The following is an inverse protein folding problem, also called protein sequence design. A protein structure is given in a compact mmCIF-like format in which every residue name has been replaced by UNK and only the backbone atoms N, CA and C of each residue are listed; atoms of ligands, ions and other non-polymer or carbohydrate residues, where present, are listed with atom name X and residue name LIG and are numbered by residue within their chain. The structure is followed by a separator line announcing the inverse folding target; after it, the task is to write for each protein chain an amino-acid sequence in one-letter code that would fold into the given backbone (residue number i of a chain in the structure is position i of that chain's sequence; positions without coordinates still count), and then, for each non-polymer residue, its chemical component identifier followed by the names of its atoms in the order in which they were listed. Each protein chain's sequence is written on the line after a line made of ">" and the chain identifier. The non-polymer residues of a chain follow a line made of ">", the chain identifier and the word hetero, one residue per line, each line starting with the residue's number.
data_IF_270422718164
#
_entry.id   IF_270422718164
#
_cell.length_a   1.000
_cell.length_b   1.000
_cell.length_c   1.000
_cell.angle_alpha   90.00
_cell.angle_beta   90.00
_cell.angle_gamma   90.00
#
_symmetry.space_group_name_H-M   'P 1'
#
loop_
_entity.id
_entity.type
_entity.pdbx_description
1 polymer ?
#
# COMPACT_ATOMS: atom_id res chain seq x y z
N UNK A 1 28.52 2.68 -14.43
CA UNK A 1 27.63 1.79 -14.87
C UNK A 1 26.68 1.87 -15.38
N UNK A 2 25.84 1.60 -16.45
CA UNK A 2 24.51 2.19 -16.75
C UNK A 2 23.90 0.89 -16.00
N UNK A 3 22.52 1.26 -15.09
CA UNK A 3 22.39 -0.60 -14.84
C UNK A 3 20.98 -0.89 -15.84
N UNK A 4 21.23 -2.14 -16.51
CA UNK A 4 20.56 -2.88 -17.55
C UNK A 4 18.89 -2.45 -16.41
N UNK A 5 18.03 -1.74 -17.44
CA UNK A 5 16.27 -1.80 -17.14
C UNK A 5 16.07 -3.34 -16.81
N UNK A 6 15.35 -3.94 -15.96
CA UNK A 6 14.70 -5.33 -15.62
C UNK A 6 13.37 -4.98 -16.96
N UNK A 7 13.76 -6.36 -17.85
CA UNK A 7 12.51 -6.73 -18.73
C UNK A 7 11.30 -7.04 -17.82
N UNK A 8 11.35 -7.70 -16.41
CA UNK A 8 10.33 -7.78 -15.71
C UNK A 8 10.32 -7.87 -14.00
N UNK A 9 9.56 -7.93 -13.04
CA UNK A 9 9.61 -7.74 -11.59
C UNK A 9 10.20 -9.54 -11.31
N UNK A 10 11.04 -9.13 -10.21
CA UNK A 10 11.20 -10.22 -9.66
C UNK A 10 10.24 -11.25 -8.57
N UNK A 11 10.23 -12.39 -8.40
CA UNK A 11 9.95 -13.22 -7.46
C UNK A 11 9.33 -12.39 -6.20
N UNK A 12 10.57 -11.96 -5.66
CA UNK A 12 10.37 -11.06 -4.51
C UNK A 12 9.00 -9.95 -4.68
N UNK A 13 9.66 -9.35 -5.72
CA UNK A 13 8.99 -7.81 -5.61
C UNK A 13 7.51 -8.26 -5.73
N UNK A 14 7.34 -9.12 -6.56
CA UNK A 14 5.57 -9.66 -6.98
C UNK A 14 5.05 -10.02 -5.39
N UNK A 15 5.66 -10.83 -4.91
CA UNK A 15 5.49 -11.96 -3.44
C UNK A 15 5.14 -10.46 -2.53
N UNK A 16 6.16 -9.24 -2.45
CA UNK A 16 5.82 -8.04 -1.56
C UNK A 16 4.79 -7.66 -1.89
N UNK A 17 4.41 -7.33 -3.08
CA UNK A 17 3.14 -6.95 -3.42
C UNK A 17 2.11 -7.14 -3.13
N UNK A 18 1.86 -8.29 -3.68
CA UNK A 18 0.35 -9.64 -3.18
C UNK A 18 0.08 -9.36 -1.22
N UNK A 19 1.46 -9.80 -0.59
CA UNK A 19 1.61 -9.35 0.61
C UNK A 19 1.16 -8.58 0.92
N UNK A 20 1.86 -6.97 1.25
CA UNK A 20 1.33 -5.56 1.23
C UNK A 20 -0.22 -5.98 0.72
N UNK A 21 -0.46 -6.00 -0.14
CA UNK A 21 -2.38 -5.95 -0.58
C UNK A 21 -2.83 -6.64 0.22
N UNK A 22 -2.86 -7.87 0.43
CA UNK A 22 -3.69 -8.69 1.37
C UNK A 22 -3.64 -8.40 2.85
N UNK A 23 -2.60 -8.01 3.62
CA UNK A 23 -2.47 -6.95 4.65
C UNK A 23 -3.11 -5.81 5.06
N UNK A 24 -3.14 -5.02 3.82
CA UNK A 24 -3.84 -3.81 3.80
C UNK A 24 -5.48 -3.97 3.71
N UNK A 25 -5.84 -4.91 2.68
CA UNK A 25 -6.81 -5.51 2.34
C UNK A 25 -7.87 -5.64 4.00
N UNK A 26 -6.83 -6.52 5.07
CA UNK A 26 -7.35 -6.94 6.22
C UNK A 26 -7.06 -6.05 7.18
N UNK A 27 -6.60 -4.69 7.00
CA UNK A 27 -6.51 -3.52 7.60
C UNK A 27 -7.97 -2.91 7.30
N UNK A 28 -8.53 -2.78 6.32
CA UNK A 28 -9.94 -2.06 5.81
C UNK A 28 -11.14 -2.74 6.56
N UNK A 29 -10.91 -4.51 6.49
CA UNK A 29 -11.99 -5.36 6.86
C UNK A 29 -11.80 -5.39 8.55
N UNK A 30 -11.36 -5.16 9.14
CA UNK A 30 -11.13 -5.64 10.49
C UNK A 30 -10.76 -4.09 11.27
N UNK A 31 -11.47 -2.86 10.83
CA UNK A 31 -10.70 -1.99 11.23
C UNK A 31 -11.93 -1.61 12.40
N UNK A 32 -12.48 -2.16 12.52
CA UNK A 32 -14.16 -1.43 13.65
C UNK A 32 -13.78 -2.06 15.00
N UNK A 33 -12.86 -2.98 15.21
CA UNK A 33 -12.38 -3.45 16.86
C UNK A 33 -11.32 -2.35 16.84
N UNK A 34 -10.46 -2.05 16.19
CA UNK A 34 -8.74 -1.08 16.66
C UNK A 34 -10.24 0.32 16.53
N UNK A 35 -11.24 0.68 15.85
CA UNK A 35 -11.52 1.72 16.15
C UNK A 35 -12.67 2.14 16.90
N UNK A 36 -13.45 0.73 17.69
CA UNK A 36 -13.80 0.56 19.00
C UNK A 36 -12.92 1.19 20.43
N UNK A 37 -11.64 0.25 20.35
CA UNK A 37 -10.92 0.43 21.04
C UNK A 37 -10.72 1.56 21.67
N UNK A 38 -9.78 2.82 19.82
CA UNK A 38 -9.54 4.00 20.27
C UNK A 38 -10.88 4.69 20.95
N UNK A 39 -11.89 5.09 20.47
CA UNK A 39 -13.23 5.42 21.23
C UNK A 39 -12.91 4.95 22.78
N UNK A 40 -13.25 3.99 22.94
CA UNK A 40 -12.93 3.81 24.46
C UNK A 40 -11.80 4.67 25.10
N UNK A 41 -10.50 4.53 24.39
CA UNK A 41 -9.31 5.19 25.14
C UNK A 41 -9.81 6.83 25.75
N UNK A 42 -10.43 6.84 24.04
CA UNK A 42 -10.47 8.35 24.12
C UNK A 42 -11.46 8.73 25.18
N UNK A 43 -12.39 7.92 25.92
CA UNK A 43 -13.33 8.47 26.75
C UNK A 43 -12.73 8.21 28.29
N UNK A 44 -12.02 7.65 28.55
CA UNK A 44 -10.80 6.89 29.50
C UNK A 44 -11.83 5.88 29.95
N UNK A 45 -11.87 5.10 29.57
CA UNK A 45 -12.66 3.66 29.28
C UNK A 45 -11.96 2.20 29.12
N UNK A 46 -11.77 1.44 29.78
CA UNK A 46 -10.84 -0.02 29.21
C UNK A 46 -11.49 -0.47 28.57
N UNK A 47 -10.57 -0.88 27.60
CA UNK A 47 -11.09 -2.07 26.74
C UNK A 47 -10.65 -4.02 26.72
N UNK A 48 -11.48 -4.21 26.26
CA UNK A 48 -11.18 -5.88 26.99
C UNK A 48 -9.75 -6.44 25.58
N UNK A 49 -9.41 -7.27 25.81
CA UNK A 49 -8.43 -7.93 24.71
C UNK A 49 -9.37 -8.21 23.39
N UNK A 50 -8.75 -7.67 22.32
CA UNK A 50 -9.70 -8.00 21.44
C UNK A 50 -8.03 -8.78 20.46
N UNK A 51 -8.17 -9.71 19.66
CA UNK A 51 -6.99 -10.03 19.16
C UNK A 51 -6.68 -9.76 17.52
N UNK A 52 -8.26 -8.80 16.90
CA UNK A 52 -8.06 -8.12 15.93
C UNK A 52 -7.44 -6.55 15.97
N UNK A 53 -7.45 -6.08 17.28
CA UNK A 53 -7.06 -4.69 17.68
C UNK A 53 -4.81 -4.84 17.45
N UNK A 54 -5.01 -5.95 18.24
CA UNK A 54 -3.09 -6.39 18.05
C UNK A 54 -3.08 -6.93 16.62
N UNK A 55 -3.64 -7.31 15.90
CA UNK A 55 -3.18 -7.92 14.27
C UNK A 55 -3.31 -6.63 13.53
N UNK A 56 -4.13 -5.23 13.89
CA UNK A 56 -4.30 -4.09 13.13
C UNK A 56 -2.97 -3.25 13.91
N UNK A 57 -2.52 -3.44 14.65
CA UNK A 57 -1.48 -2.76 15.15
C UNK A 57 -0.15 -3.37 15.06
N UNK A 58 -0.51 -4.36 15.05
CA UNK A 58 1.28 -5.67 14.77
C UNK A 58 1.01 -5.33 12.87
N UNK A 59 -0.14 -5.59 12.50
CA UNK A 59 0.00 -5.54 10.76
C UNK A 59 0.37 -4.29 9.56
N UNK A 60 0.22 -2.95 10.99
CA UNK A 60 0.50 -1.99 10.26
C UNK A 60 1.88 -1.47 10.20
N UNK A 61 2.66 -2.03 11.37
CA UNK A 61 4.15 -2.28 11.56
C UNK A 61 4.36 -2.96 10.27
N UNK A 62 4.22 -4.12 10.37
CA UNK A 62 4.58 -5.09 9.11
C UNK A 62 4.34 -4.48 7.95
N UNK A 63 3.19 -3.89 7.76
CA UNK A 63 3.13 -2.94 6.70
C UNK A 63 4.57 -2.38 6.26
N UNK A 64 4.55 -1.33 7.02
CA UNK A 64 5.57 -0.58 6.75
C UNK A 64 7.07 -0.93 6.78
N UNK A 65 7.45 -2.06 6.94
CA UNK A 65 8.70 -2.97 7.32
C UNK A 65 8.87 -3.62 5.72
N UNK A 66 7.82 -4.25 5.27
CA UNK A 66 7.33 -4.58 3.99
C UNK A 66 7.60 -3.56 3.21
N UNK A 67 6.44 -2.34 2.95
CA UNK A 67 6.60 -1.40 2.01
C UNK A 67 8.20 -0.33 1.98
N UNK A 68 8.91 -0.50 3.53
CA UNK A 68 10.12 0.12 2.89
C UNK A 68 11.10 -1.06 2.45
N UNK A 69 11.21 -2.59 2.83
CA UNK A 69 11.90 -3.45 1.65
C UNK A 69 11.43 -3.52 0.25
N UNK A 70 10.17 -3.45 -0.17
CA UNK A 70 9.88 -3.11 -2.03
C UNK A 70 10.34 -1.87 -2.59
N UNK A 71 10.40 -0.85 -1.40
CA UNK A 71 10.99 0.55 -2.12
C UNK A 71 12.61 0.71 -2.45
N UNK A 72 13.23 -0.36 -1.01
CA UNK A 72 14.61 -0.49 -1.27
C UNK A 72 14.95 -1.13 -2.68
N UNK A 73 13.75 -2.40 -2.65
CA UNK A 73 14.19 -3.28 -4.00
C UNK A 73 14.11 -2.62 -5.38
N UNK A 74 13.05 -1.76 -5.32
CA UNK A 74 12.57 -0.63 -6.64
C UNK A 74 13.96 -0.04 -6.78
N UNK A 75 14.53 0.96 -5.81
CA UNK A 75 16.01 1.59 -6.14
C UNK A 75 16.95 1.34 -6.28
N UNK A 76 17.28 -0.11 -6.00
CA UNK A 76 17.72 -1.17 -6.06
C UNK A 76 18.38 -1.94 -7.62
N UNK A 77 17.14 -2.28 -7.82
CA UNK A 77 16.53 -3.48 -8.93
C UNK A 77 15.85 -2.32 -10.05
N UNK A 78 14.77 -1.04 -10.07
CA UNK A 78 14.34 -0.70 -10.78
C UNK A 78 12.68 -1.35 -10.94
N UNK A 79 12.23 -0.40 -11.68
CA UNK A 79 11.13 -1.30 -12.35
C UNK A 79 11.06 -1.45 -13.79
N UNK A 80 10.46 -2.84 -14.26
CA UNK A 80 10.23 -2.78 -15.86
C UNK A 80 9.33 -1.33 -16.30
N UNK A 81 9.95 -0.76 -17.49
CA UNK A 81 9.36 -0.05 -18.33
C UNK A 81 7.82 0.23 -18.59
N UNK A 82 6.85 1.16 -18.62
CA UNK A 82 6.23 1.15 -19.01
C UNK A 82 5.85 0.27 -20.55
N UNK A 83 4.37 0.21 -21.00
CA UNK A 83 4.44 -0.50 -22.38
C UNK A 83 4.82 0.06 -23.08
N UNK A 84 5.10 0.10 -24.28
CA UNK A 84 5.19 0.86 -25.58
C UNK A 84 4.53 1.52 -26.13
N UNK A 85 2.90 1.04 -26.47
CA UNK A 85 2.23 1.58 -26.63
C UNK A 85 1.10 2.42 -25.29
N UNK A 86 1.43 2.78 -24.76
CA UNK A 86 0.96 3.12 -23.75
C UNK A 86 1.61 5.07 -23.90
N UNK A 87 0.16 5.41 -24.04
CA UNK A 87 0.66 7.20 -23.79
C UNK A 87 0.75 7.55 -23.00
N UNK A 88 1.92 8.65 -23.16
CA UNK A 88 2.84 9.52 -22.18
C UNK A 88 1.89 10.22 -20.93
N UNK A 89 0.77 10.63 -21.20
CA UNK A 89 0.24 11.03 -19.79
C UNK A 89 -0.01 10.11 -18.81
N UNK A 90 -0.49 8.74 -19.52
CA UNK A 90 -0.60 8.10 -18.70
C UNK A 90 0.55 7.08 -17.65
N UNK A 91 1.60 6.96 -18.74
CA UNK A 91 2.99 6.92 -18.45
C UNK A 91 3.50 7.70 -16.93
N UNK A 92 3.61 8.89 -17.18
CA UNK A 92 3.61 10.11 -15.88
C UNK A 92 2.55 9.86 -14.82
N UNK A 93 0.90 9.18 -14.73
CA UNK A 93 0.12 9.41 -13.91
C UNK A 93 0.56 7.64 -13.29
N UNK A 94 0.78 6.56 -14.17
CA UNK A 94 1.57 5.45 -13.30
C UNK A 94 2.42 5.74 -12.50
N UNK A 95 2.93 6.46 -12.86
CA UNK A 95 4.48 6.91 -12.20
C UNK A 95 4.34 7.45 -10.51
N UNK A 96 3.27 8.59 -10.61
CA UNK A 96 3.03 9.46 -9.64
C UNK A 96 1.96 8.03 -9.22
N UNK A 97 1.09 7.83 -9.45
CA UNK A 97 0.03 6.73 -8.65
C UNK A 97 0.92 5.87 -7.89
N UNK A 98 2.47 5.34 -8.17
CA UNK A 98 2.77 4.44 -7.67
C UNK A 98 3.58 5.35 -6.44
N UNK A 99 4.98 6.43 -6.45
CA UNK A 99 4.95 7.08 -5.25
C UNK A 99 3.89 7.85 -3.96
N UNK A 100 3.00 7.92 -4.77
CA UNK A 100 2.04 8.13 -4.24
C UNK A 100 1.40 6.81 -3.32
N UNK A 101 1.43 5.41 -3.74
CA UNK A 101 1.06 4.57 -2.71
C UNK A 101 2.18 4.48 -1.74
N UNK A 102 3.64 4.71 -1.91
CA UNK A 102 4.79 4.62 -1.39
C UNK A 102 4.64 5.60 -0.23
N UNK A 103 4.23 6.81 -0.46
CA UNK A 103 4.08 7.79 0.51
C UNK A 103 3.16 7.63 1.36
N UNK A 104 1.37 7.44 1.01
CA UNK A 104 0.49 6.92 1.63
C UNK A 104 0.56 6.25 2.73
N UNK A 105 1.03 4.68 2.21
CA UNK A 105 0.94 3.39 3.30
C UNK A 105 2.10 3.83 4.35
N UNK A 106 3.27 4.38 3.90
CA UNK A 106 4.17 4.80 4.93
C UNK A 106 3.25 6.12 5.96
N UNK A 107 3.06 7.40 5.69
CA UNK A 107 2.20 7.87 6.11
C UNK A 107 1.35 7.29 7.15
N UNK A 108 0.16 6.70 6.82
CA UNK A 108 -0.21 5.87 7.42
C UNK A 108 -0.02 5.16 8.50
N UNK A 109 0.89 4.14 8.09
CA UNK A 109 1.89 3.24 9.28
C UNK A 109 2.30 4.25 10.27
N UNK A 110 3.18 5.53 9.73
CA UNK A 110 3.72 6.34 10.87
C UNK A 110 2.64 7.28 11.76
N UNK A 111 1.37 7.34 10.97
CA UNK A 111 0.53 7.90 11.88
C UNK A 111 -0.02 7.30 12.66
N UNK A 112 -0.69 6.03 12.59
CA UNK A 112 -1.44 4.68 13.01
C UNK A 112 -1.08 4.46 14.62
N UNK A 113 0.43 4.49 14.56
CA UNK A 113 1.84 4.07 15.42
C UNK A 113 1.67 4.99 16.62
N UNK A 114 2.12 6.47 15.97
CA UNK A 114 2.15 7.13 16.62
C UNK A 114 0.32 8.06 17.40
N UNK A 115 -0.66 7.23 17.10
CA UNK A 115 -1.43 7.51 17.50
C UNK A 115 -1.73 6.44 18.41
N UNK A 116 -1.63 5.02 18.21
CA UNK A 116 -1.46 3.85 19.08
C UNK A 116 -0.43 4.04 20.34
N UNK A 117 0.25 4.37 20.38
CA UNK A 117 1.46 4.14 21.05
C UNK A 117 1.71 5.84 21.72
N UNK A 118 1.33 6.58 21.23
CA UNK A 118 1.75 7.98 21.50
C UNK A 118 0.36 8.77 21.85
N UNK A 119 -0.79 8.53 21.72
CA UNK A 119 -1.94 9.17 22.33
C UNK A 119 -1.84 9.82 21.55
N UNK A 120 -1.37 10.57 20.39
CA UNK A 120 -1.25 11.72 19.79
C UNK A 120 -3.07 11.28 19.10
N UNK A 121 -3.53 12.45 19.49
CA UNK A 121 -5.03 12.74 19.05
C UNK A 121 -5.16 13.24 17.10
N UNK A 122 -3.62 13.90 17.11
CA UNK A 122 -3.71 15.06 15.89
C UNK A 122 -3.39 13.67 14.54
N UNK A 123 -2.42 12.94 15.01
CA UNK A 123 -1.86 11.40 14.21
C UNK A 123 -3.38 10.84 14.06
N UNK A 124 -4.28 10.35 14.86
CA UNK A 124 -5.35 9.43 14.35
C UNK A 124 -6.05 10.37 13.61
N UNK A 125 -6.44 11.50 14.09
CA UNK A 125 -7.41 12.44 12.81
C UNK A 125 -6.95 12.34 11.39
N UNK A 126 -5.65 12.58 11.51
CA UNK A 126 -4.10 12.54 9.86
C UNK A 126 -4.64 10.90 9.77
N UNK A 127 -4.53 9.47 10.48
CA UNK A 127 -4.47 8.51 9.49
C UNK A 127 -5.96 8.28 9.09
N UNK A 128 -7.02 8.73 9.71
CA UNK A 128 -8.46 8.56 9.23
C UNK A 128 -8.31 9.52 7.93
N UNK A 129 -7.74 10.49 7.52
CA UNK A 129 -8.02 11.26 6.34
C UNK A 129 -7.38 10.34 5.30
N UNK A 130 -6.07 10.08 5.72
CA UNK A 130 -5.35 9.40 4.75
C UNK A 130 -6.02 7.82 4.30
N UNK A 131 -6.97 7.48 5.31
CA UNK A 131 -7.70 6.09 4.99
C UNK A 131 -8.13 6.24 3.99
N UNK A 132 -9.14 7.48 3.59
CA UNK A 132 -9.82 7.56 2.41
C UNK A 132 -9.21 8.00 1.60
N UNK A 133 -8.09 8.57 1.38
CA UNK A 133 -7.24 9.37 -0.14
C UNK A 133 -6.59 7.35 -0.09
N UNK A 134 -5.81 6.81 0.33
CA UNK A 134 -5.49 5.69 0.06
C UNK A 134 -6.50 4.42 -0.32
N UNK A 135 -7.55 4.38 0.00
CA UNK A 135 -8.92 3.81 -0.65
C UNK A 135 -9.02 4.18 -2.15
N UNK A 136 -9.32 5.43 -2.10
CA UNK A 136 -9.60 5.78 -3.48
C UNK A 136 -8.44 5.42 -4.34
N UNK A 137 -6.94 5.88 -3.97
CA UNK A 137 -5.90 5.29 -4.91
C UNK A 137 -6.03 3.53 -5.13
N UNK A 138 -5.99 3.01 -4.11
CA UNK A 138 -6.73 1.13 -4.70
C UNK A 138 -7.53 1.68 -5.66
N UNK A 139 -8.67 2.24 -5.20
CA UNK A 139 -9.83 1.78 -6.16
C UNK A 139 -9.31 2.04 -7.66
N UNK A 140 -8.63 3.26 -7.66
CA UNK A 140 -8.60 3.78 -9.12
C UNK A 140 -7.28 2.52 -9.86
N UNK A 141 -6.35 2.41 -8.76
CA UNK A 141 -5.25 1.46 -9.12
C UNK A 141 -5.84 0.24 -9.80
N UNK A 142 -6.81 -0.74 -9.26
CA UNK A 142 -7.37 -2.16 -9.26
C UNK A 142 -8.03 -1.63 -11.04
N UNK A 143 -8.79 -0.34 -10.88
CA UNK A 143 -9.82 -0.22 -12.15
C UNK A 143 -9.09 -0.01 -13.17
N UNK A 144 -7.35 0.85 -12.93
CA UNK A 144 -6.86 0.45 -14.27
C UNK A 144 -6.40 -0.68 -14.77
N UNK A 145 -6.70 -2.02 -14.02
CA UNK A 145 -6.08 -3.28 -14.78
C UNK A 145 -7.19 -3.58 -15.82
N UNK A 146 -8.51 -3.40 -16.07
CA UNK A 146 -9.51 -3.61 -17.01
C UNK A 146 -9.39 -2.51 -17.91
N UNK A 147 -9.27 -1.57 -17.48
CA UNK A 147 -8.55 -0.17 -18.89
C UNK A 147 -7.73 -0.50 -19.25
N UNK A 148 -6.26 -0.59 -18.56
CA UNK A 148 -5.24 -1.44 -19.78
C UNK A 148 -5.85 -2.07 -20.48
N UNK A 149 -6.25 -3.67 -20.38
CA UNK A 149 -6.80 -4.81 -20.94
C UNK A 149 -7.82 -4.40 -21.72
N UNK A 150 -8.49 -3.84 -21.83
CA UNK A 150 -9.79 -3.37 -22.86
C UNK A 150 -9.61 -2.62 -23.78
N UNK A 151 -9.19 -1.53 -23.40
CA UNK A 151 -8.75 -0.02 -23.89
C UNK A 151 -7.44 0.05 -24.60
N UNK A 152 -6.53 -0.12 -24.01
CA UNK A 152 -5.12 0.23 -24.27
C UNK A 152 -4.49 -1.62 -24.96
N UNK A 153 -5.24 -2.50 -24.85
CA UNK A 153 -4.86 -3.61 -25.48
C UNK A 153 -4.15 -4.22 -24.92
N UNK A 154 -2.95 -3.95 -23.72
CA UNK A 154 -1.88 -4.44 -22.99
C UNK A 154 -2.77 -5.27 -21.92
N UNK A 155 -1.10 -6.21 -21.06
CA UNK A 155 -1.45 -6.63 -20.28
C UNK A 155 -0.49 -6.62 -18.84
N UNK A 156 -0.94 -5.45 -18.66
CA UNK A 156 -0.05 -5.33 -17.15
C UNK A 156 -0.41 -6.15 -15.84
N UNK A 157 -1.17 -6.63 -15.44
CA UNK A 157 -1.55 -7.55 -14.75
C UNK A 157 -0.65 -8.80 -14.95
N UNK A 158 -0.45 -9.40 -16.10
CA UNK A 158 0.71 -10.95 -16.28
C UNK A 158 1.97 -10.25 -15.48
N UNK A 159 2.50 -8.92 -15.65
CA UNK A 159 3.93 -8.13 -15.05
C UNK A 159 3.95 -8.29 -13.37
N UNK A 160 2.36 -8.86 -12.80
CA UNK A 160 2.22 -9.03 -11.39
C UNK A 160 2.06 -10.30 -10.60
N UNK A 161 1.99 -11.32 -11.70
CA UNK A 161 1.82 -12.33 -11.60
C UNK A 161 3.11 -13.35 -11.94
N UNK A 162 3.53 -13.10 -13.35
CA UNK A 162 4.44 -13.84 -13.85
C UNK A 162 6.09 -13.67 -13.75
N UNK A 163 7.12 -13.77 -13.03
CA UNK A 163 8.13 -13.27 -12.66
C UNK A 163 8.96 -13.24 -14.40
N UNK A 164 9.80 -12.47 -14.15
CA UNK A 164 10.71 -12.02 -15.60
C UNK A 164 12.13 -11.72 -14.61
N UNK A 165 12.86 -13.01 -15.34
CA UNK A 165 14.60 -12.67 -15.13
C UNK A 165 15.51 -11.79 -15.96
#
# INVERSE_FOLDING_TARGET
>A
MSKATPKGYSVTQIALHWGVAALIAGQYIFKDSIAGAWSKIRQGVSYDFDPLILAHVVGGGLILALVVWRLALRLKRGAPPPPENEPGPLKTLSHVAHWAFYALIAAMSVTGLAAWFGDVVLAAQIHNVLKVALLALIVLHVLAVPFHRLVLKNNVMVRMIRPES
#
